data_IF_075295387118
#
_entry.id   IF_075295387118
#
_cell.length_a   1.000
_cell.length_b   1.000
_cell.length_c   1.000
_cell.angle_alpha   90.00
_cell.angle_beta   90.00
_cell.angle_gamma   90.00
#
_symmetry.space_group_name_H-M   'P 1'
#
loop_
_entity.id
_entity.type
_entity.pdbx_description
1 polymer ?
#
# COMPACT_ATOMS: atom_id res chain seq x y z
N UNK A 1 3.60 1.55 -26.39
CA UNK A 1 4.39 1.81 -25.31
C UNK A 1 3.85 2.12 -23.87
N UNK A 2 4.10 1.21 -23.23
CA UNK A 2 3.77 0.71 -21.57
C UNK A 2 2.95 1.86 -20.82
N UNK A 3 1.70 1.46 -21.10
CA UNK A 3 0.88 2.39 -20.46
C UNK A 3 1.36 2.85 -18.78
N UNK A 4 1.88 1.96 -18.14
CA UNK A 4 1.85 1.79 -16.47
C UNK A 4 3.54 1.45 -16.37
N UNK A 5 4.35 2.53 -16.36
CA UNK A 5 6.00 2.01 -16.46
C UNK A 5 6.07 1.97 -15.16
N UNK A 6 5.62 3.21 -14.19
CA UNK A 6 5.72 2.57 -12.37
C UNK A 6 5.49 0.74 -12.40
N UNK A 7 3.96 0.85 -12.68
CA UNK A 7 3.97 -0.38 -12.09
C UNK A 7 4.67 -1.33 -12.59
N UNK A 8 5.03 -1.42 -13.71
CA UNK A 8 6.29 -2.37 -14.55
C UNK A 8 7.63 -2.90 -13.17
N UNK A 9 8.03 -1.32 -13.02
CA UNK A 9 9.49 -1.11 -12.56
C UNK A 9 9.27 -1.96 -10.84
N UNK A 10 7.79 -1.10 -10.24
CA UNK A 10 7.78 -1.71 -8.87
C UNK A 10 7.45 -3.34 -8.72
N UNK A 11 6.16 -3.53 -9.13
CA UNK A 11 5.52 -5.12 -9.18
C UNK A 11 6.50 -6.27 -9.84
N UNK A 12 6.99 -6.07 -11.23
CA UNK A 12 7.84 -6.57 -11.45
C UNK A 12 9.50 -6.99 -11.61
N UNK A 13 9.60 -5.76 -11.77
CA UNK A 13 11.04 -5.17 -11.90
C UNK A 13 12.01 -5.27 -10.38
N UNK A 14 11.44 -4.91 -9.36
CA UNK A 14 11.75 -4.73 -8.32
C UNK A 14 11.14 -5.30 -6.57
N UNK A 15 9.58 -5.95 -7.32
CA UNK A 15 8.94 -6.72 -6.67
C UNK A 15 8.31 -6.30 -5.37
N UNK A 16 7.99 -4.96 -5.53
CA UNK A 16 7.66 -3.90 -4.55
C UNK A 16 6.04 -3.56 -4.79
N UNK A 17 5.43 -4.06 -3.47
CA UNK A 17 3.74 -3.86 -3.70
C UNK A 17 3.63 -2.26 -3.92
N UNK A 18 2.38 -2.53 -4.66
CA UNK A 18 1.42 -0.94 -4.35
C UNK A 18 -0.24 -1.26 -3.81
N UNK A 19 -0.33 -0.15 -2.58
CA UNK A 19 -1.26 0.26 -2.07
C UNK A 19 -2.07 1.43 -2.18
N UNK A 20 -3.34 1.55 -3.01
CA UNK A 20 -4.09 2.45 -3.55
C UNK A 20 -5.24 2.67 -2.58
N UNK A 21 -5.60 4.35 -3.19
CA UNK A 21 -6.81 4.83 -2.17
C UNK A 21 -7.09 4.17 -0.24
N UNK A 22 -6.16 5.02 -0.08
CA UNK A 22 -6.04 4.76 1.25
C UNK A 22 -5.94 6.69 1.95
N UNK A 23 -6.94 6.43 3.28
CA UNK A 23 -7.10 7.52 3.83
C UNK A 23 -6.37 8.23 4.82
N UNK A 24 -6.02 8.94 4.70
CA UNK A 24 -4.57 10.03 5.21
C UNK A 24 -4.94 11.47 5.79
N UNK A 25 -5.72 11.77 6.00
CA UNK A 25 -6.26 13.02 6.43
C UNK A 25 -5.91 13.21 7.53
N UNK A 26 -6.36 12.35 8.49
CA UNK A 26 -6.25 12.44 9.69
C UNK A 26 -4.95 12.44 10.05
N UNK A 27 -3.89 11.68 9.91
CA UNK A 27 -2.64 11.47 10.08
C UNK A 27 -1.72 13.07 9.88
N UNK A 28 -2.20 13.09 8.32
CA UNK A 28 -1.52 14.64 7.00
C UNK A 28 -1.89 15.81 8.30
N UNK A 29 -3.38 15.60 8.70
CA UNK A 29 -3.47 17.28 9.67
C UNK A 29 -3.01 16.84 11.03
N UNK A 30 -2.64 16.15 11.48
CA UNK A 30 -1.81 16.20 12.65
C UNK A 30 0.01 15.80 12.84
N UNK A 31 0.19 16.43 11.19
CA UNK A 31 1.67 16.09 11.18
C UNK A 31 2.73 14.74 11.55
N UNK A 32 1.81 13.64 11.43
CA UNK A 32 2.40 12.42 11.75
C UNK A 32 3.09 11.92 10.78
N UNK A 33 4.34 11.79 11.13
CA UNK A 33 5.14 11.27 9.87
C UNK A 33 6.18 9.98 9.64
N UNK A 34 6.00 9.26 11.07
CA UNK A 34 6.63 8.10 11.76
C UNK A 34 5.77 7.73 12.56
N UNK A 35 5.70 6.25 12.24
CA UNK A 35 4.89 5.38 12.72
C UNK A 35 4.56 3.82 13.00
N UNK A 36 4.62 3.08 13.78
CA UNK A 36 4.33 1.58 13.13
C UNK A 36 3.08 1.34 12.22
N UNK A 37 3.55 1.11 11.03
CA UNK A 37 2.16 1.02 10.08
C UNK A 37 2.62 -0.79 9.68
N UNK A 38 0.82 -1.19 10.20
CA UNK A 38 0.15 -2.68 10.04
C UNK A 38 -0.53 -2.51 8.74
N UNK A 39 -0.47 -3.41 8.29
CA UNK A 39 -1.41 -3.61 7.07
C UNK A 39 -1.34 -4.90 6.83
N UNK A 40 -2.75 -5.87 6.68
CA UNK A 40 -2.73 -7.56 6.80
C UNK A 40 -3.72 -8.06 5.52
N UNK A 41 -2.95 -8.19 4.75
CA UNK A 41 -3.63 -8.79 3.41
C UNK A 41 -4.35 -10.21 4.30
N UNK A 42 -5.89 -10.34 3.49
CA UNK A 42 -6.81 -11.35 3.37
C UNK A 42 -6.17 -12.95 2.92
N UNK A 43 -6.09 -13.73 3.84
CA UNK A 43 -5.37 -14.85 3.10
C UNK A 43 -6.34 -15.65 1.67
N UNK A 44 -5.86 -14.85 1.21
CA UNK A 44 -6.71 -15.82 -0.19
C UNK A 44 -5.85 -16.39 -1.14
N UNK A 45 -6.03 -17.62 -1.45
CA UNK A 45 -4.92 -18.38 -2.40
C UNK A 45 -4.94 -18.09 -3.29
N UNK A 46 -3.45 -17.77 -4.39
CA UNK A 46 -3.88 -17.41 -5.73
C UNK A 46 -4.48 -15.94 -6.12
N UNK A 47 -4.91 -14.78 -5.00
CA UNK A 47 -5.33 -13.59 -5.35
C UNK A 47 -3.92 -12.88 -5.80
N UNK A 48 -4.23 -11.99 -6.40
CA UNK A 48 -2.59 -10.84 -6.92
C UNK A 48 -2.86 -9.70 -6.00
N UNK A 49 -3.74 -9.43 -5.39
CA UNK A 49 -4.16 -8.54 -4.84
C UNK A 49 -4.83 -8.90 -2.89
N UNK A 50 -5.17 -7.67 -2.38
CA UNK A 50 -5.93 -8.40 -1.16
C UNK A 50 -6.69 -6.03 -0.70
N UNK A 51 -7.97 -6.47 -0.14
CA UNK A 51 -8.21 -5.29 0.60
C UNK A 51 -7.86 -5.13 1.81
N UNK A 52 -7.46 -4.35 2.38
CA UNK A 52 -6.42 -3.87 3.89
C UNK A 52 -7.31 -3.10 4.55
N UNK A 53 -7.04 -3.15 5.91
CA UNK A 53 -7.49 -2.17 6.35
C UNK A 53 -6.13 -1.48 7.43
N UNK A 54 -5.74 -0.27 6.76
CA UNK A 54 -3.88 -0.37 7.32
C UNK A 54 -4.78 0.35 8.62
N UNK A 55 -3.42 0.16 9.88
CA UNK A 55 -3.06 0.99 11.11
C UNK A 55 -2.12 1.46 11.11
N UNK A 56 -2.60 2.87 11.53
CA UNK A 56 -1.11 3.37 12.06
C UNK A 56 -1.19 3.59 13.54
N UNK A 57 0.02 2.97 14.12
CA UNK A 57 0.17 2.84 15.79
C UNK A 57 1.12 4.17 16.09
N UNK A 58 0.21 4.87 16.60
CA UNK A 58 1.34 6.46 17.07
C UNK A 58 1.59 6.31 18.80
#
# INVERSE_FOLDING_TARGET
ANPQPVHTRLLIEAGIYLMESVYLEELAKEGIHEFLFVALPVKIRGATGSMIDPLAVI
#
